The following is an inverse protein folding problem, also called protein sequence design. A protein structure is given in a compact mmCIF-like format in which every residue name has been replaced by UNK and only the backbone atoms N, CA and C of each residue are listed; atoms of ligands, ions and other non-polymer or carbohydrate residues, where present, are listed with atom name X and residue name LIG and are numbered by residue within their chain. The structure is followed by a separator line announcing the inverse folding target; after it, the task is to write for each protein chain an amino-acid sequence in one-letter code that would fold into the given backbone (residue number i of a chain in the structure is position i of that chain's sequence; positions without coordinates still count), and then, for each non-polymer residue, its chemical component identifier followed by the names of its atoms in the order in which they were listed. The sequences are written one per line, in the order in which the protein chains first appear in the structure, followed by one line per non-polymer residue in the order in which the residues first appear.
data_IF_681389401595
#
_entry.id   IF_681389401595
#
_cell.length_a   1.000
_cell.length_b   1.000
_cell.length_c   1.000
_cell.angle_alpha   90.00
_cell.angle_beta   90.00
_cell.angle_gamma   90.00
#
_symmetry.space_group_name_H-M   'P 1'
#
loop_
_entity.id
_entity.type
_entity.pdbx_description
1 polymer ?
#
# COMPACT_ATOMS: atom_id res chain seq x y z
N UNK A 1 -1.98 -0.58 13.73
CA UNK A 1 -0.41 -0.27 13.13
C UNK A 1 -0.70 0.79 12.50
N UNK A 2 -0.99 0.61 11.15
CA UNK A 2 -0.96 2.31 10.34
C UNK A 2 -1.85 3.36 10.91
N UNK A 3 -2.48 3.33 11.64
CA UNK A 3 -2.88 4.50 11.97
C UNK A 3 -1.63 5.40 12.79
N UNK A 4 -0.98 5.05 13.42
CA UNK A 4 0.10 5.29 13.90
C UNK A 4 1.23 5.63 12.98
N UNK A 5 1.33 5.56 11.94
CA UNK A 5 2.29 5.58 11.17
C UNK A 5 1.60 6.88 10.12
N UNK A 6 0.40 6.91 9.44
CA UNK A 6 -0.10 7.75 8.09
C UNK A 6 -0.37 9.12 8.70
N UNK A 7 -0.28 9.35 10.25
CA UNK A 7 -0.25 10.90 9.93
C UNK A 7 0.75 11.56 9.98
N UNK A 8 1.86 10.50 10.10
CA UNK A 8 3.66 11.41 10.29
C UNK A 8 3.97 11.24 8.77
N UNK A 9 3.50 10.45 7.97
CA UNK A 9 3.89 10.18 6.38
C UNK A 9 3.31 11.73 5.89
N UNK A 10 1.56 11.67 6.07
CA UNK A 10 0.89 13.03 5.61
C UNK A 10 1.52 14.07 5.87
N UNK A 11 2.29 14.28 7.09
CA UNK A 11 2.91 15.50 7.45
C UNK A 11 4.26 15.86 6.81
N UNK A 12 4.86 14.77 6.72
CA UNK A 12 6.29 14.83 5.95
C UNK A 12 6.17 14.66 4.52
N UNK A 13 5.05 14.78 3.99
CA UNK A 13 4.28 14.83 2.58
C UNK A 13 3.38 16.22 2.29
N UNK A 14 3.73 16.35 3.33
CA UNK A 14 2.52 17.69 3.24
C UNK A 14 3.46 19.17 1.83
N UNK A 15 2.00 19.15 1.59
CA UNK A 15 2.82 20.22 0.20
C UNK A 15 3.95 20.20 -1.00
N UNK A 16 4.30 18.86 -0.66
CA UNK A 16 5.49 18.11 -1.34
C UNK A 16 5.03 17.84 -3.27
N UNK A 17 5.19 18.27 -4.29
CA UNK A 17 5.03 17.38 -5.37
C UNK A 17 6.36 16.19 -5.59
N UNK A 18 5.19 14.98 -6.13
CA UNK A 18 6.59 13.95 -6.84
C UNK A 18 6.59 13.75 -7.47
N UNK A 19 7.79 14.06 -8.31
CA UNK A 19 8.06 14.21 -9.84
C UNK A 19 9.09 12.91 -9.90
N UNK A 20 9.35 12.28 -8.97
CA UNK A 20 10.27 10.89 -8.61
C UNK A 20 10.23 10.17 -7.35
N UNK A 21 9.94 8.65 -7.50
CA UNK A 21 10.63 7.68 -7.00
C UNK A 21 11.44 8.32 -5.27
N UNK A 22 12.67 8.46 -5.41
CA UNK A 22 13.90 9.71 -5.33
C UNK A 22 13.12 10.64 -3.98
N UNK A 23 12.50 11.45 -4.50
CA UNK A 23 11.83 12.39 -3.67
C UNK A 23 11.08 11.92 -2.86
N UNK A 24 9.54 11.12 -3.23
CA UNK A 24 9.21 10.30 -2.68
C UNK A 24 9.74 9.49 -1.43
N UNK A 25 10.81 8.54 -1.57
CA UNK A 25 11.66 7.65 -0.40
C UNK A 25 12.30 8.87 0.94
N UNK A 26 12.50 9.79 -0.01
CA UNK A 26 13.24 11.37 0.88
C UNK A 26 12.30 11.90 2.10
N UNK A 27 11.28 12.11 1.04
CA UNK A 27 10.14 12.56 2.70
C UNK A 27 9.41 11.49 3.72
N UNK A 28 9.29 10.77 2.48
CA UNK A 28 9.14 9.17 3.66
C UNK A 28 9.30 8.86 4.81
N UNK A 29 11.10 8.92 4.07
CA UNK A 29 12.10 8.33 5.09
C UNK A 29 12.43 9.77 6.21
N UNK A 30 12.27 10.90 6.00
CA UNK A 30 11.88 12.29 6.95
C UNK A 30 10.67 11.80 7.82
N UNK A 31 9.66 11.08 7.59
CA UNK A 31 8.92 10.72 8.79
C UNK A 31 9.25 9.80 9.79
N UNK A 32 10.56 9.10 9.85
CA UNK A 32 11.18 8.94 10.32
C UNK A 32 11.75 9.48 11.83
N UNK A 33 12.29 10.74 11.54
CA UNK A 33 12.61 11.74 12.17
C UNK A 33 11.69 12.56 13.59
N UNK A 34 10.31 12.45 13.06
CA UNK A 34 9.24 13.23 14.15
C UNK A 34 8.43 12.24 14.57
N UNK A 35 8.51 11.08 14.79
CA UNK A 35 8.15 10.10 15.62
C UNK A 35 9.12 9.97 17.37
N UNK A 36 8.55 11.09 18.34
CA UNK A 36 9.23 11.42 19.34
C UNK A 36 9.37 9.63 20.37
N UNK A 37 9.02 8.63 19.95
CA UNK A 37 9.39 7.45 21.03
C UNK A 37 8.51 6.25 20.23
N UNK A 38 9.27 4.71 20.12
CA UNK A 38 9.05 3.92 19.78
C UNK A 38 8.35 3.22 18.34
N UNK A 39 8.27 4.64 17.24
CA UNK A 39 7.77 3.65 16.18
C UNK A 39 8.68 3.77 15.37
N UNK A 40 9.63 2.69 14.74
CA UNK A 40 10.83 2.45 13.94
C UNK A 40 10.29 2.55 12.71
N UNK A 41 10.22 3.27 11.60
CA UNK A 41 9.73 2.98 10.53
C UNK A 41 11.01 2.91 9.40
N UNK A 42 10.75 1.97 8.22
CA UNK A 42 12.25 1.65 7.07
C UNK A 42 11.31 1.89 6.00
N UNK A 43 11.92 2.52 5.09
CA UNK A 43 11.22 2.68 3.83
C UNK A 43 12.29 2.13 2.48
N UNK A 44 11.89 1.26 1.69
CA UNK A 44 12.63 0.90 0.87
C UNK A 44 11.93 0.87 -0.80
N UNK A 45 12.42 0.92 -1.64
CA UNK A 45 12.12 0.63 -3.16
C UNK A 45 12.31 -0.34 -3.69
N UNK A 46 11.17 -0.81 -4.05
CA UNK A 46 10.66 -1.82 -4.83
C UNK A 46 11.45 -1.90 -5.99
N UNK A 47 12.47 -2.75 -6.70
CA UNK A 47 13.21 -1.77 -7.88
C UNK A 47 12.25 -3.34 -8.82
N UNK A 48 11.80 -3.71 -8.37
CA UNK A 48 11.20 -5.06 -9.28
C UNK A 48 10.01 -3.71 -10.83
N UNK A 49 10.46 -4.74 -11.65
CA UNK A 49 9.76 -4.06 -12.63
C UNK A 49 7.87 -4.52 -13.12
N UNK A 50 7.36 -3.78 -12.50
CA UNK A 50 6.00 -3.76 -12.49
C UNK A 50 5.26 -3.92 -14.14
N UNK A 51 5.28 -4.82 -14.67
CA UNK A 51 4.21 -4.58 -16.38
C UNK A 51 3.49 -4.21 -16.22
N UNK A 52 3.43 -3.06 -16.55
CA UNK A 52 1.71 -2.39 -17.41
C UNK A 52 0.84 -3.49 -18.26
N UNK A 53 -0.77 -3.72 -17.38
CA UNK A 53 -1.35 -4.28 -18.17
C UNK A 53 -1.07 -5.97 -18.09
N UNK A 54 -0.50 -6.21 -16.97
CA UNK A 54 -0.20 -7.97 -17.19
C UNK A 54 -1.68 -8.72 -16.81
N UNK A 55 -2.13 -9.14 -17.08
CA UNK A 55 -3.47 -10.08 -17.68
C UNK A 55 -3.10 -11.17 -16.52
N UNK A 56 -4.61 -10.99 -15.76
CA UNK A 56 -4.55 -12.50 -14.60
C UNK A 56 -4.64 -14.14 -15.28
N UNK A 57 -4.48 -14.95 -14.81
CA UNK A 57 -4.85 -16.26 -15.10
C UNK A 57 -5.79 -15.85 -15.76
N UNK A 58 -5.89 -16.89 -16.91
CA UNK A 58 -7.58 -17.09 -17.51
C UNK A 58 -8.63 -17.74 -16.62
N UNK A 59 -8.49 -18.49 -16.02
CA UNK A 59 -9.41 -18.99 -14.57
C UNK A 59 -8.98 -18.43 -13.45
N UNK A 60 -8.26 -17.28 -13.53
CA UNK A 60 -8.41 -16.07 -12.13
C UNK A 60 -9.89 -15.71 -11.69
N UNK A 61 -10.87 -15.41 -12.59
CA UNK A 61 -12.11 -15.02 -12.26
C UNK A 61 -13.26 -16.32 -11.57
N UNK A 62 -12.41 -17.32 -12.36
CA UNK A 62 -13.47 -18.40 -11.79
C UNK A 62 -13.12 -19.19 -10.54
N UNK A 63 -12.10 -19.35 -10.10
CA UNK A 63 -11.49 -19.59 -9.49
C UNK A 63 -10.85 -18.60 -8.03
N UNK A 64 -11.64 -17.24 -8.21
CA UNK A 64 -10.64 -16.31 -7.34
C UNK A 64 -11.67 -16.32 -6.36
N UNK A 65 -10.85 -16.10 -4.78
CA UNK A 65 -10.74 -16.02 -3.59
C UNK A 65 -11.34 -15.09 -2.91
N UNK A 66 -12.09 -14.27 -3.61
CA UNK A 66 -12.96 -12.95 -3.68
C UNK A 66 -14.57 -12.87 -3.01
N UNK A 67 -14.77 -12.90 -2.01
CA UNK A 67 -17.00 -12.49 -2.07
C UNK A 67 -16.67 -11.32 -1.19
N UNK A 68 -17.65 -10.68 -2.97
CA UNK A 68 -18.32 -9.41 -2.73
C UNK A 68 -19.44 -9.72 -1.79
N UNK A 69 -19.61 -8.56 -0.81
CA UNK A 69 -20.95 -8.32 0.04
C UNK A 69 -22.29 -8.25 -0.95
N UNK A 70 -23.11 -8.97 0.09
CA UNK A 70 -24.43 -8.77 -1.06
C UNK A 70 -25.18 -7.65 -1.30
N UNK A 71 -25.10 -6.41 -0.14
CA UNK A 71 -25.63 -5.28 -0.08
C UNK A 71 -25.02 -4.31 -0.76
N UNK A 72 -23.36 -4.29 -0.77
CA UNK A 72 -22.82 -3.47 -0.91
C UNK A 72 -21.41 -4.45 -2.03
N UNK A 73 -21.93 -4.60 -3.16
CA UNK A 73 -20.51 -5.58 -3.78
C UNK A 73 -19.54 -4.77 -4.51
N UNK A 74 -20.02 -3.42 -4.90
CA UNK A 74 -18.90 -2.78 -5.42
C UNK A 74 -18.22 -1.86 -3.98
N UNK A 75 -18.34 -2.13 -2.94
CA UNK A 75 -17.35 -1.39 -1.74
C UNK A 75 -16.87 -1.97 -0.78
N UNK A 76 -17.47 -3.18 -0.71
CA UNK A 76 -17.26 -3.78 0.58
C UNK A 76 -16.73 -5.53 -0.03
N UNK A 77 -15.86 -6.88 -0.25
CA UNK A 77 -15.28 -7.58 -0.41
C UNK A 77 -14.44 -8.32 0.89
N UNK A 78 -14.45 -9.81 0.84
CA UNK A 78 -13.47 -10.64 1.49
C UNK A 78 -12.73 -11.76 0.89
N UNK A 79 -11.49 -11.41 1.27
CA UNK A 79 -10.64 -12.42 0.55
C UNK A 79 -9.99 -13.15 1.36
N UNK A 80 -10.25 -14.88 0.93
CA UNK A 80 -9.71 -15.46 2.18
C UNK A 80 -8.27 -16.30 1.47
N UNK A 81 -7.22 -17.06 2.48
CA UNK A 81 -6.19 -17.10 2.32
C UNK A 81 -6.33 -18.63 1.29
N UNK A 82 -5.06 -19.14 0.81
CA UNK A 82 -5.23 -20.20 0.25
C UNK A 82 -5.24 -21.52 1.37
N UNK A 83 -5.98 -22.74 0.98
CA UNK A 83 -5.39 -23.58 2.02
C UNK A 83 -4.45 -23.80 2.28
N UNK A 84 -4.11 -24.23 3.32
CA UNK A 84 -2.66 -24.91 3.76
C UNK A 84 -2.65 -26.27 2.78
#
# INVERSE_FOLDING_TARGET
MEHRLFAHVTRACLGVTFHSVAIARKFMAMAMTNTTTGLKVTVDVLDAVYVKGKKVAADFLANMRIFFDEHLPCWNYLATPPAE
#
